data_IF_279308329233
#
_entry.id   IF_279308329233
#
_cell.length_a   1.000
_cell.length_b   1.000
_cell.length_c   1.000
_cell.angle_alpha   90.00
_cell.angle_beta   90.00
_cell.angle_gamma   90.00
#
_symmetry.space_group_name_H-M   'P 1'
#
loop_
_entity.id
_entity.type
_entity.pdbx_description
1 polymer ?
#
# COMPACT_ATOMS: atom_id res chain seq x y z
N UNK A 1 -10.63 -7.50 -11.24
CA UNK A 1 -8.85 -6.51 -11.30
C UNK A 1 -9.74 -5.02 -11.27
N UNK A 2 -10.02 -4.27 -10.29
CA UNK A 2 -9.99 -2.49 -10.48
C UNK A 2 -8.82 -2.18 -11.88
N UNK A 3 -9.14 -2.19 -12.80
CA UNK A 3 -8.37 -1.38 -13.89
C UNK A 3 -8.46 0.24 -14.08
N UNK A 4 -7.96 0.90 -13.95
CA UNK A 4 -7.79 2.34 -14.29
C UNK A 4 -7.59 2.24 -15.60
N UNK A 5 -8.15 3.55 -16.26
CA UNK A 5 -7.92 3.79 -17.61
C UNK A 5 -6.41 4.15 -18.04
N UNK A 6 -5.86 3.96 -18.90
CA UNK A 6 -4.34 4.16 -19.26
C UNK A 6 -4.46 5.39 -19.68
N UNK A 7 -3.36 6.52 -18.99
CA UNK A 7 -3.88 8.31 -19.61
C UNK A 7 -2.89 7.52 -21.75
N UNK A 8 -3.46 8.77 -22.13
CA UNK A 8 -2.82 8.71 -24.13
C UNK A 8 -1.86 8.84 -23.98
N UNK A 9 -0.90 9.28 -22.97
CA UNK A 9 0.44 9.74 -23.05
C UNK A 9 1.27 8.11 -22.87
N UNK A 10 0.56 7.16 -22.06
CA UNK A 10 0.91 6.29 -21.16
C UNK A 10 2.14 6.54 -20.00
N UNK A 11 2.04 7.75 -19.96
CA UNK A 11 2.83 8.34 -19.15
C UNK A 11 2.26 8.13 -17.57
N UNK A 12 2.97 8.02 -16.33
CA UNK A 12 2.75 7.63 -15.45
C UNK A 12 2.67 9.08 -14.18
N UNK A 13 3.06 10.05 -14.69
CA UNK A 13 2.58 11.46 -14.07
C UNK A 13 1.45 11.54 -14.36
N UNK A 14 1.22 11.49 -15.87
CA UNK A 14 0.02 12.01 -16.31
C UNK A 14 -1.68 11.05 -16.03
N UNK A 15 -0.76 10.29 -15.18
CA UNK A 15 -2.46 9.66 -14.30
C UNK A 15 -3.04 10.04 -13.52
N UNK A 16 -4.24 10.48 -14.19
CA UNK A 16 -5.25 11.19 -13.37
C UNK A 16 -6.16 10.33 -12.57
N UNK A 17 -7.08 10.46 -11.64
CA UNK A 17 -6.58 11.35 -10.30
C UNK A 17 -5.09 10.35 -10.47
N UNK A 18 -4.64 10.65 -8.77
CA UNK A 18 -3.50 10.14 -8.48
C UNK A 18 -4.06 8.94 -7.68
N UNK A 19 -3.29 7.46 -8.06
CA UNK A 19 -3.74 6.37 -7.89
C UNK A 19 -2.86 5.83 -7.12
N UNK A 20 -3.30 5.00 -5.76
CA UNK A 20 -2.87 4.42 -5.01
C UNK A 20 -3.32 2.77 -4.78
N UNK A 21 -2.18 1.89 -4.52
CA UNK A 21 -2.50 0.30 -3.85
C UNK A 21 -2.41 0.03 -2.70
N UNK A 22 -3.44 -0.55 -2.22
CA UNK A 22 -3.54 -1.23 -0.82
C UNK A 22 -2.19 -1.79 -0.47
N UNK A 23 -0.85 -1.69 0.43
CA UNK A 23 0.15 -2.63 0.75
C UNK A 23 0.17 -4.04 1.32
N UNK A 24 -0.88 -3.13 2.42
CA UNK A 24 -1.58 -4.82 3.46
C UNK A 24 -1.02 -4.76 4.48
N UNK A 25 0.00 -3.67 4.94
CA UNK A 25 0.70 -3.45 6.06
C UNK A 25 -0.95 -3.12 7.28
N UNK A 26 -1.25 -1.97 6.90
CA UNK A 26 -2.24 -1.43 7.93
C UNK A 26 -3.47 -1.29 7.54
N UNK A 27 -4.67 -1.62 8.70
CA UNK A 27 -5.92 -1.21 8.11
C UNK A 27 -6.73 -0.95 9.40
N UNK A 28 -7.20 0.28 9.53
CA UNK A 28 -7.73 0.85 10.83
C UNK A 28 -9.32 1.26 10.33
N UNK A 29 -10.05 0.54 11.24
CA UNK A 29 -11.55 0.56 11.61
C UNK A 29 -12.09 0.93 13.08
N UNK A 30 -13.29 1.49 12.81
CA UNK A 30 -13.99 2.30 14.26
C UNK A 30 -14.46 0.82 14.58
N UNK A 31 -14.29 0.25 15.91
CA UNK A 31 -14.75 -1.12 16.26
C UNK A 31 -16.50 -1.00 15.83
N UNK A 32 -17.52 -0.22 16.31
CA UNK A 32 -18.58 0.26 15.70
C UNK A 32 -19.17 -0.35 14.31
N UNK A 33 -18.28 0.37 13.65
CA UNK A 33 -18.55 -0.18 11.94
C UNK A 33 -18.30 -1.29 11.85
N UNK A 34 -17.16 -2.11 12.75
CA UNK A 34 -16.59 -3.61 12.46
C UNK A 34 -17.68 -4.02 12.52
N UNK A 35 -18.38 -4.14 13.89
CA UNK A 35 -19.24 -4.34 14.33
C UNK A 35 -21.10 -4.79 13.59
N UNK A 36 -21.07 -3.28 13.21
CA UNK A 36 -22.51 -3.07 12.07
C UNK A 36 -21.54 -3.83 10.27
N UNK A 37 -20.90 -4.16 10.33
CA UNK A 37 -20.63 -4.78 8.85
C UNK A 37 -19.53 -4.11 8.10
N UNK A 38 -19.67 -2.30 8.41
CA UNK A 38 -19.29 -1.68 7.55
C UNK A 38 -17.47 -1.86 7.69
N UNK A 39 -16.33 -2.53 6.93
CA UNK A 39 -15.18 -2.57 6.24
C UNK A 39 -14.76 -1.59 5.05
N UNK A 40 -13.09 -1.87 5.16
CA UNK A 40 -12.86 -0.39 3.90
C UNK A 40 -13.11 -0.66 2.62
N UNK A 41 -13.76 -1.78 2.35
CA UNK A 41 -14.07 -1.84 1.10
C UNK A 41 -15.93 -1.19 0.79
N UNK A 42 -16.43 -1.15 2.32
CA UNK A 42 -17.96 -1.06 1.98
C UNK A 42 -18.21 0.59 2.95
N UNK A 43 -16.81 1.26 2.80
CA UNK A 43 -17.24 2.68 3.73
C UNK A 43 -16.98 3.58 2.23
N UNK A 44 -17.67 4.81 2.47
CA UNK A 44 -17.37 5.62 1.74
C UNK A 44 -16.24 6.66 2.13
N UNK A 45 -15.87 6.56 3.62
CA UNK A 45 -15.22 7.15 4.04
C UNK A 45 -13.77 6.99 4.41
N UNK A 46 -13.11 6.59 3.55
CA UNK A 46 -11.87 5.77 3.64
C UNK A 46 -11.09 6.91 3.10
N UNK A 47 -9.20 6.94 3.85
CA UNK A 47 -8.53 7.36 4.22
C UNK A 47 -7.11 6.70 3.73
N UNK A 48 -6.44 7.04 2.88
CA UNK A 48 -5.11 6.51 2.45
C UNK A 48 -4.09 6.94 3.29
N UNK A 49 -3.35 6.13 4.04
CA UNK A 49 -1.69 6.41 4.38
C UNK A 49 -1.30 6.09 3.75
N UNK A 50 0.01 6.92 3.45
CA UNK A 50 1.11 6.87 2.31
C UNK A 50 2.22 6.85 2.74
N UNK A 51 2.62 4.99 2.50
CA UNK A 51 3.74 4.65 3.42
C UNK A 51 4.87 3.98 2.16
N UNK A 52 5.79 4.48 2.61
CA UNK A 52 7.36 4.62 1.93
C UNK A 52 7.59 3.20 1.17
N UNK A 53 8.28 3.10 -0.26
CA UNK A 53 8.21 1.97 -1.11
C UNK A 53 8.95 0.88 -0.22
N UNK A 54 9.88 1.04 0.47
CA UNK A 54 10.95 0.57 1.36
C UNK A 54 9.86 -0.68 2.40
N UNK A 55 8.65 0.14 2.76
CA UNK A 55 8.05 -0.39 4.21
C UNK A 55 7.19 -1.66 3.25
N UNK A 56 6.64 -0.65 2.50
CA UNK A 56 5.57 -1.80 1.67
C UNK A 56 5.75 -3.23 0.90
N UNK A 57 6.60 -3.41 1.00
CA UNK A 57 7.05 -4.81 0.78
C UNK A 57 6.15 -6.46 1.52
N UNK A 58 5.36 -6.88 0.40
CA UNK A 58 4.82 -7.84 1.32
C UNK A 58 5.67 -9.50 1.06
N UNK A 59 6.00 -10.36 2.08
CA UNK A 59 6.49 -10.89 2.15
C UNK A 59 5.46 -12.36 2.06
N UNK A 60 5.47 -13.06 0.83
CA UNK A 60 5.10 -14.01 0.43
C UNK A 60 6.02 -15.10 0.22
N UNK A 61 6.78 -15.12 -0.31
CA UNK A 61 7.73 -16.07 -1.02
C UNK A 61 9.27 -15.73 -0.29
N UNK A 62 10.26 -17.16 -0.53
CA UNK A 62 11.55 -17.01 -0.10
C UNK A 62 11.99 -15.78 -0.48
N UNK A 63 11.77 -15.46 -1.49
CA UNK A 63 12.51 -14.21 -2.50
C UNK A 63 12.32 -13.10 -1.45
N UNK A 64 11.18 -12.80 -1.37
CA UNK A 64 10.56 -11.31 -0.54
C UNK A 64 10.96 -11.02 0.69
N UNK A 65 11.48 -12.19 1.10
CA UNK A 65 11.97 -12.48 2.49
C UNK A 65 13.88 -12.09 3.07
N UNK A 66 14.22 -12.41 1.52
CA UNK A 66 15.91 -11.96 1.52
C UNK A 66 15.48 -10.43 0.60
N UNK A 67 14.81 -10.24 0.29
CA UNK A 67 14.72 -9.03 0.25
C UNK A 67 14.29 -7.72 1.12
N UNK A 68 13.56 -8.16 2.09
CA UNK A 68 12.77 -7.43 3.19
C UNK A 68 14.02 -7.20 4.27
N UNK A 69 14.84 -8.32 4.14
CA UNK A 69 16.31 -8.71 5.05
C UNK A 69 17.55 -7.42 4.58
N UNK A 70 17.27 -7.27 3.45
CA UNK A 70 18.32 -6.20 2.39
C UNK A 70 18.04 -5.22 2.88
N UNK A 71 16.58 -4.58 2.57
CA UNK A 71 16.28 -3.71 3.40
C UNK A 71 16.51 -3.10 4.27
N UNK A 72 16.25 -4.00 5.12
CA UNK A 72 16.42 -3.91 6.79
C UNK A 72 17.40 -3.04 6.91
N UNK A 73 19.03 -4.20 6.57
CA UNK A 73 20.44 -4.24 6.72
C UNK A 73 20.86 -2.85 6.11
N UNK A 74 20.43 -2.17 5.13
CA UNK A 74 20.86 -1.26 4.08
C UNK A 74 20.29 0.64 5.04
N UNK A 75 18.88 0.08 5.90
CA UNK A 75 18.62 1.67 6.31
C UNK A 75 18.91 1.20 8.05
N UNK A 76 19.67 0.49 8.40
CA UNK A 76 20.29 0.28 9.72
C UNK A 76 21.87 0.78 9.72
N UNK A 77 22.02 0.77 7.73
CA UNK A 77 23.94 1.03 8.07
C UNK A 77 24.21 2.42 7.42
N UNK A 78 22.87 2.63 7.17
CA UNK A 78 23.00 4.45 6.52
C UNK A 78 22.74 5.33 7.41
N UNK A 79 22.32 4.95 9.16
CA UNK A 79 22.02 5.40 10.05
C UNK A 79 21.37 4.97 11.14
N UNK A 80 21.88 4.49 12.53
CA UNK A 80 21.69 4.31 13.55
C UNK A 80 23.05 5.49 14.21
#
# INVERSE_FOLDING_TARGET
VDIWPEPESGNRQDLKPDVYVRNGSIYVVRRAGLEEGIHIKLSDNVRPWIMPEERSLNIDTPCDFLLAEAIIKHENSNGG
#
